data_IF_287935624184
#
_entry.id   IF_287935624184
#
_cell.length_a   1.000
_cell.length_b   1.000
_cell.length_c   1.000
_cell.angle_alpha   90.00
_cell.angle_beta   90.00
_cell.angle_gamma   90.00
#
_symmetry.space_group_name_H-M   'P 1'
#
loop_
_entity.id
_entity.type
_entity.pdbx_description
1 polymer ?
#
# COMPACT_ATOMS: atom_id res chain seq x y z
N UNK A 1 21.54 -15.03 14.12
CA UNK A 1 21.52 -15.55 12.88
C UNK A 1 21.26 -14.09 11.60
N UNK A 2 21.67 -14.15 10.95
CA UNK A 2 21.31 -12.67 10.23
C UNK A 2 20.96 -12.85 8.46
N UNK A 3 19.64 -12.90 8.34
CA UNK A 3 19.01 -12.78 7.23
C UNK A 3 19.27 -11.77 6.58
N UNK A 4 19.62 -12.23 5.03
CA UNK A 4 19.86 -11.40 3.56
C UNK A 4 18.77 -11.15 2.85
N UNK A 5 18.02 -10.25 2.83
CA UNK A 5 16.75 -10.05 1.78
C UNK A 5 17.60 -9.81 0.36
N UNK A 6 17.39 -9.64 -0.64
CA UNK A 6 17.60 -8.67 -1.45
C UNK A 6 17.18 -7.77 -2.13
N UNK A 7 16.56 -6.96 -0.87
CA UNK A 7 15.93 -5.33 -1.23
C UNK A 7 15.94 -5.30 0.39
N UNK A 8 15.80 -3.78 0.43
CA UNK A 8 15.76 -2.66 1.67
C UNK A 8 14.11 -2.52 1.70
N UNK A 9 14.32 -2.24 3.18
CA UNK A 9 12.70 -1.28 3.39
C UNK A 9 12.64 0.12 3.69
N UNK A 10 13.63 0.65 2.56
CA UNK A 10 13.38 2.14 3.28
C UNK A 10 12.74 3.00 2.91
N UNK A 11 11.80 3.10 2.08
CA UNK A 11 10.59 3.37 2.17
C UNK A 11 9.36 2.90 3.12
N UNK A 12 9.39 1.97 3.00
CA UNK A 12 8.30 1.21 4.18
C UNK A 12 8.62 1.78 5.85
N UNK A 13 9.92 1.88 6.69
CA UNK A 13 10.35 2.36 7.57
C UNK A 13 10.04 3.76 7.90
N UNK A 14 10.63 4.31 6.40
CA UNK A 14 10.29 5.61 6.05
C UNK A 14 8.82 6.53 6.69
N UNK A 15 7.99 5.92 5.62
CA UNK A 15 6.90 5.62 5.92
C UNK A 15 6.10 5.68 7.02
N UNK A 16 6.56 5.32 7.85
CA UNK A 16 5.77 4.67 9.11
C UNK A 16 6.49 5.60 10.19
N UNK A 17 7.90 5.81 10.06
CA UNK A 17 8.44 6.71 10.92
C UNK A 17 7.89 8.01 10.80
N UNK A 18 7.60 8.37 9.54
CA UNK A 18 6.90 9.43 9.14
C UNK A 18 6.06 10.17 10.24
N UNK A 19 4.70 9.27 9.91
CA UNK A 19 3.51 8.83 10.44
C UNK A 19 3.51 8.81 12.13
N UNK A 20 4.46 8.20 12.55
CA UNK A 20 4.69 8.18 14.00
C UNK A 20 5.02 9.72 14.41
N UNK A 21 6.14 10.40 13.79
CA UNK A 21 6.44 11.86 14.41
C UNK A 21 5.14 12.45 13.93
N UNK A 22 4.58 12.57 13.21
CA UNK A 22 3.46 13.17 13.12
C UNK A 22 2.31 13.26 14.37
N UNK A 23 1.92 11.85 14.20
CA UNK A 23 0.76 11.34 15.10
C UNK A 23 1.11 11.97 17.05
N UNK A 24 2.61 11.79 17.11
CA UNK A 24 2.88 11.91 17.94
C UNK A 24 3.22 13.79 18.76
N UNK A 25 2.72 14.74 17.48
CA UNK A 25 2.95 15.95 17.44
C UNK A 25 4.37 16.50 17.43
N UNK A 26 4.93 15.63 17.58
CA UNK A 26 7.01 15.96 17.66
C UNK A 26 7.34 16.57 15.58
N UNK A 27 6.01 16.76 15.03
CA UNK A 27 6.73 17.12 13.80
C UNK A 27 7.33 18.62 13.80
N UNK A 28 6.79 19.58 15.35
CA UNK A 28 7.60 20.90 15.04
C UNK A 28 8.72 20.53 15.65
N UNK A 29 8.92 19.73 16.94
CA UNK A 29 10.66 19.83 17.32
C UNK A 29 11.39 18.92 16.33
N UNK A 30 10.76 18.13 15.13
CA UNK A 30 11.54 17.84 14.85
C UNK A 30 11.61 17.66 13.05
N UNK A 31 11.33 18.97 12.49
CA UNK A 31 10.74 19.29 11.35
C UNK A 31 11.70 18.86 9.96
N UNK A 32 12.92 19.34 10.16
CA UNK A 32 14.34 18.03 9.75
C UNK A 32 13.74 16.97 9.20
N UNK A 33 13.70 16.14 10.04
CA UNK A 33 13.26 14.89 9.87
C UNK A 33 11.88 14.33 9.20
N UNK A 34 10.54 15.16 9.40
CA UNK A 34 10.00 15.31 8.46
C UNK A 34 10.28 15.59 6.91
N UNK A 35 10.73 16.88 6.96
CA UNK A 35 11.33 17.62 5.57
C UNK A 35 12.46 16.21 4.79
N UNK A 36 12.90 15.54 5.51
CA UNK A 36 13.65 14.70 4.90
C UNK A 36 13.09 13.39 4.72
N UNK A 37 11.97 12.74 5.36
CA UNK A 37 11.10 11.68 5.15
C UNK A 37 10.20 11.95 3.61
N UNK A 38 9.64 13.39 3.52
CA UNK A 38 8.96 14.24 3.02
C UNK A 38 9.60 14.06 0.80
N UNK A 39 11.24 14.27 1.09
CA UNK A 39 11.97 14.09 0.04
C UNK A 39 12.15 12.13 -0.56
N UNK A 40 12.52 11.48 0.70
CA UNK A 40 12.24 10.86 0.12
C UNK A 40 11.46 9.87 -0.63
N UNK A 41 10.31 10.42 -0.01
CA UNK A 41 8.55 9.91 -0.70
C UNK A 41 8.74 10.14 -1.69
N UNK A 42 9.05 11.49 -2.11
CA UNK A 42 8.61 12.25 -3.49
C UNK A 42 9.64 11.08 -4.11
N UNK A 43 10.63 11.27 -4.21
CA UNK A 43 11.44 10.56 -5.00
C UNK A 43 11.36 9.15 -5.20
N UNK A 44 10.75 8.40 -3.64
CA UNK A 44 10.57 6.89 -4.42
C UNK A 44 9.48 6.49 -5.01
N UNK A 45 8.63 7.58 -5.35
CA UNK A 45 7.24 7.59 -6.20
C UNK A 45 7.23 6.76 -7.73
N UNK A 46 6.99 5.77 -8.05
CA UNK A 46 6.91 4.74 -9.24
C UNK A 46 6.57 6.56 -10.48
N UNK A 47 6.65 6.49 -11.10
CA UNK A 47 6.50 7.64 -11.75
C UNK A 47 6.00 7.30 -13.48
N UNK A 48 6.13 6.37 -13.47
CA UNK A 48 5.62 5.90 -15.10
C UNK A 48 5.34 4.03 -15.09
N UNK A 49 4.11 3.86 -15.96
CA UNK A 49 4.10 2.11 -15.85
C UNK A 49 5.00 1.90 -16.85
N UNK A 50 5.11 0.70 -16.57
CA UNK A 50 6.06 -0.61 -17.28
C UNK A 50 5.92 -0.57 -18.77
N UNK A 51 6.98 -1.26 -19.67
CA UNK A 51 6.89 -0.73 -20.82
C UNK A 51 5.24 -1.49 -21.44
N UNK A 52 4.72 -0.76 -22.28
CA UNK A 52 3.46 -1.21 -22.91
C UNK A 52 3.81 -2.44 -24.14
N UNK A 53 2.96 -3.13 -24.52
CA UNK A 53 2.19 -3.65 -23.68
C UNK A 53 1.74 -4.69 -22.21
N UNK A 54 1.60 -3.84 -21.27
CA UNK A 54 1.28 -4.63 -20.18
C UNK A 54 0.97 -5.92 -20.01
N UNK A 55 -0.36 -6.35 -20.59
CA UNK A 55 -0.54 -7.68 -20.33
C UNK A 55 0.57 -8.58 -20.85
N UNK A 56 1.14 -8.31 -21.85
CA UNK A 56 2.29 -9.32 -22.61
C UNK A 56 3.30 -10.00 -21.63
N UNK A 57 3.31 -8.95 -20.75
CA UNK A 57 4.51 -9.02 -19.43
C UNK A 57 3.85 -9.52 -18.04
N UNK A 58 2.45 -9.76 -18.50
CA UNK A 58 1.60 -9.74 -16.93
C UNK A 58 2.05 -8.78 -16.05
N UNK A 59 2.43 -7.66 -16.21
CA UNK A 59 2.03 -6.56 -15.38
C UNK A 59 0.87 -5.85 -15.42
N UNK A 60 0.27 -5.44 -13.87
CA UNK A 60 -0.30 -4.24 -13.98
C UNK A 60 0.57 -2.96 -14.35
N UNK A 61 -0.69 -2.21 -13.73
CA UNK A 61 -0.07 -0.23 -14.03
C UNK A 61 0.77 -0.23 -12.90
N UNK A 62 1.29 0.44 -12.33
CA UNK A 62 2.21 1.17 -11.92
C UNK A 62 2.40 2.69 -11.29
N UNK A 63 2.10 3.03 -11.99
CA UNK A 63 2.53 4.92 -11.88
C UNK A 63 1.68 5.26 -11.00
N UNK A 64 2.02 5.71 -9.66
CA UNK A 64 2.04 6.41 -8.62
C UNK A 64 2.02 5.89 -7.25
N UNK A 65 2.21 4.25 -7.17
CA UNK A 65 2.54 3.73 -6.51
C UNK A 65 4.03 3.63 -5.78
N UNK A 66 4.30 2.97 -4.94
CA UNK A 66 5.53 2.67 -4.21
C UNK A 66 5.72 1.51 -4.06
N UNK A 67 7.41 1.56 -4.27
CA UNK A 67 8.08 -0.28 -3.78
C UNK A 67 8.12 -0.67 -2.46
N UNK A 68 8.82 -1.02 -2.06
CA UNK A 68 9.13 -1.59 -0.35
C UNK A 68 10.34 -0.70 -0.37
N UNK A 69 11.53 -0.79 -1.19
CA UNK A 69 13.07 -0.09 -0.67
C UNK A 69 12.80 1.01 -1.42
N UNK A 70 13.72 1.16 -2.59
CA UNK A 70 13.90 2.53 -3.27
C UNK A 70 13.19 2.16 -4.61
N UNK A 71 12.96 3.48 -5.54
CA UNK A 71 12.72 3.78 -6.68
C UNK A 71 12.81 2.72 -7.85
N UNK A 72 14.24 2.53 -7.88
CA UNK A 72 14.69 1.74 -8.59
C UNK A 72 14.25 -0.04 -8.77
N UNK A 73 13.63 -0.59 -7.40
CA UNK A 73 13.47 -1.64 -7.03
C UNK A 73 11.61 -1.58 -8.21
N UNK A 74 11.24 -0.72 -8.08
CA UNK A 74 10.20 -0.32 -9.09
C UNK A 74 9.20 -1.68 -9.26
N UNK A 75 9.00 -1.92 -8.29
CA UNK A 75 7.80 -3.27 -7.98
C UNK A 75 6.76 -2.61 -7.06
N UNK A 76 5.64 -2.10 -7.30
CA UNK A 76 4.71 -1.89 -6.56
C UNK A 76 4.23 -2.63 -5.35
N UNK A 77 4.28 -2.41 -4.33
CA UNK A 77 3.54 -3.11 -2.85
C UNK A 77 2.14 -2.69 -3.02
N UNK A 78 1.20 -2.96 -2.33
CA UNK A 78 0.06 -2.10 -1.72
C UNK A 78 -0.26 -2.53 -1.12
N UNK A 79 0.27 -2.42 0.07
CA UNK A 79 0.58 -1.97 1.69
C UNK A 79 1.62 -0.60 1.70
N UNK A 80 2.87 -1.09 0.98
CA UNK A 80 3.57 0.10 1.09
C UNK A 80 3.30 1.39 -0.23
N UNK A 81 2.50 1.58 -1.13
CA UNK A 81 1.93 2.39 -1.55
C UNK A 81 0.38 3.30 -0.92
N UNK A 82 -0.11 2.18 0.29
CA UNK A 82 -0.95 2.75 1.14
C UNK A 82 -0.10 3.72 2.18
N UNK A 83 0.81 3.36 2.80
CA UNK A 83 1.76 3.75 3.73
C UNK A 83 2.58 4.58 3.14
N UNK A 84 2.90 5.26 1.60
CA UNK A 84 3.25 6.11 1.19
C UNK A 84 2.47 7.36 0.78
N UNK A 85 0.93 6.74 0.75
CA UNK A 85 -0.34 7.77 0.81
C UNK A 85 -0.43 8.26 2.18
N UNK A 86 -0.52 7.64 3.17
CA UNK A 86 -1.27 7.94 4.63
C UNK A 86 -0.19 8.70 4.91
N UNK A 87 1.67 8.72 5.01
CA UNK A 87 2.43 9.43 4.82
C UNK A 87 2.91 10.69 4.59
N UNK A 88 2.36 11.16 3.04
CA UNK A 88 2.37 12.50 2.43
C UNK A 88 1.34 12.85 2.84
N UNK A 89 0.03 12.39 3.32
CA UNK A 89 -1.21 13.42 4.00
C UNK A 89 -1.14 13.37 5.65
N UNK A 90 -0.33 12.34 6.31
CA UNK A 90 0.06 13.16 7.86
C UNK A 90 1.75 13.93 7.54
N UNK A 91 2.12 14.05 7.18
CA UNK A 91 3.22 15.17 6.60
C UNK A 91 2.49 16.56 6.23
N UNK A 92 1.79 16.48 5.44
CA UNK A 92 0.72 17.95 4.83
C UNK A 92 0.18 18.28 6.04
N UNK A 93 -0.59 17.08 6.96
CA UNK A 93 -1.33 17.73 7.85
C UNK A 93 -0.36 18.57 9.16
N UNK A 94 0.58 17.78 9.25
CA UNK A 94 1.24 18.17 10.41
C UNK A 94 2.42 19.58 10.20
N UNK A 95 2.55 19.91 8.78
CA UNK A 95 3.58 20.92 8.12
C UNK A 95 3.04 22.22 7.16
N UNK A 96 2.10 21.69 7.18
CA UNK A 96 1.41 22.07 5.87
C UNK A 96 1.59 21.85 4.25
N UNK A 97 3.12 21.53 4.62
CA UNK A 97 3.70 21.46 3.46
C UNK A 97 3.31 19.91 2.33
N UNK A 98 2.84 20.20 1.15
CA UNK A 98 2.82 18.90 -0.13
C UNK A 98 4.02 18.12 -0.34
N UNK A 99 4.01 17.06 0.07
CA UNK A 99 4.70 15.53 -0.01
C UNK A 99 4.86 15.35 -1.61
N UNK A 100 3.80 15.50 -2.36
CA UNK A 100 3.41 15.18 -3.91
C UNK A 100 2.21 15.98 -4.23
N UNK A 101 1.92 15.75 -5.39
CA UNK A 101 0.77 17.12 -5.91
C UNK A 101 -0.30 15.98 -6.03
N UNK A 102 -1.53 16.94 -5.76
CA UNK A 102 -2.78 15.65 -6.02
C UNK A 102 -3.10 15.08 -6.62
N UNK A 103 -2.89 15.01 -8.03
CA UNK A 103 -2.42 13.99 -9.15
C UNK A 103 -2.33 13.08 -9.34
N UNK A 104 -0.59 13.09 -8.14
CA UNK A 104 0.20 11.73 -8.36
C UNK A 104 -0.43 11.11 -6.51
N UNK A 105 -1.59 11.99 -6.03
CA UNK A 105 -2.06 11.01 -5.04
C UNK A 105 -3.36 9.94 -5.29
N UNK A 106 -3.84 10.94 -6.50
CA UNK A 106 -5.08 10.16 -7.27
C UNK A 106 -4.20 9.14 -8.02
N UNK A 107 -3.19 9.01 -8.81
CA UNK A 107 -2.41 7.84 -8.98
C UNK A 107 -1.96 7.01 -8.59
N UNK A 108 -1.75 7.54 -7.17
CA UNK A 108 -1.51 6.02 -6.21
C UNK A 108 -3.32 5.31 -5.89
N UNK A 109 -4.07 6.19 -5.53
CA UNK A 109 -5.53 6.04 -5.45
C UNK A 109 -5.95 4.90 -6.43
N UNK A 110 -5.66 5.47 -7.54
CA UNK A 110 -6.16 4.92 -9.18
C UNK A 110 -5.05 3.42 -9.02
N UNK A 111 -4.03 3.11 -8.49
CA UNK A 111 -3.60 1.76 -8.23
C UNK A 111 -3.59 1.07 -7.08
N UNK A 112 -4.00 1.08 -5.85
CA UNK A 112 -4.84 0.68 -4.63
C UNK A 112 -6.28 0.15 -5.05
N UNK A 113 -7.10 0.92 -6.03
CA UNK A 113 -8.11 0.46 -6.30
C UNK A 113 -8.48 -0.50 -7.62
N UNK A 114 -7.05 -0.17 -8.75
CA UNK A 114 -6.88 -1.78 -9.34
C UNK A 114 -6.94 -2.96 -8.76
N UNK A 115 -5.75 -2.59 -7.34
CA UNK A 115 -4.92 -3.85 -7.40
C UNK A 115 -6.23 -4.90 -6.36
N UNK A 116 -7.30 -3.97 -6.10
CA UNK A 116 -8.17 -4.73 -5.22
C UNK A 116 -8.78 -6.50 -5.84
N UNK A 117 -8.66 -7.18 -5.55
CA UNK A 117 -8.83 -8.67 -5.86
C UNK A 117 -10.79 -8.88 -6.09
N UNK A 118 -11.32 -10.00 -6.75
CA UNK A 118 -12.61 -10.24 -6.41
C UNK A 118 -13.33 -10.44 -5.19
N UNK A 119 -12.42 -10.88 -4.59
CA UNK A 119 -12.85 -11.32 -2.96
C UNK A 119 -12.98 -9.75 -2.03
N UNK A 120 -12.19 -8.57 -2.79
CA UNK A 120 -12.73 -7.70 -1.61
C UNK A 120 -11.17 -7.13 -1.11
N UNK A 121 -10.43 -8.15 -1.26
CA UNK A 121 -9.02 -7.91 -0.23
C UNK A 121 -8.09 -7.31 -1.27
N UNK A 122 -6.76 -7.14 -1.00
CA UNK A 122 -5.68 -6.77 -1.49
C UNK A 122 -4.11 -8.04 -1.31
N UNK A 123 -3.70 -8.52 -2.26
CA UNK A 123 -2.33 -8.84 -2.64
C UNK A 123 -1.11 -7.92 -1.98
N UNK A 124 0.02 -8.48 -1.71
CA UNK A 124 0.62 -7.88 -1.61
C UNK A 124 1.52 -7.35 -2.57
N UNK A 125 1.74 -7.49 -3.81
CA UNK A 125 2.04 -6.81 -5.03
C UNK A 125 1.09 -6.51 -6.16
N UNK A 126 0.17 -7.60 -6.76
CA UNK A 126 -0.62 -7.00 -7.89
C UNK A 126 -1.77 -7.62 -7.68
N UNK A 127 -2.63 -7.92 -8.73
CA UNK A 127 -3.90 -8.83 -8.50
C UNK A 127 -3.62 -9.91 -8.29
N UNK A 128 -3.96 -11.07 -7.88
CA UNK A 128 -3.55 -12.45 -7.36
C UNK A 128 -3.89 -12.97 -8.90
N UNK A 129 -3.11 -14.12 -8.91
CA UNK A 129 -2.72 -14.81 -10.07
C UNK A 129 -2.87 -16.25 -10.16
N UNK A 130 -3.39 -17.02 -10.54
CA UNK A 130 -2.81 -18.78 -10.48
C UNK A 130 -4.08 -19.57 -9.84
N UNK A 131 -3.61 -20.58 -9.54
CA UNK A 131 -4.03 -21.01 -8.29
C UNK A 131 -3.44 -21.95 -7.47
N UNK A 132 -4.80 -22.23 -6.43
CA UNK A 132 -3.93 -22.53 -4.98
C UNK A 132 -2.75 -23.86 -5.25
N UNK A 133 -3.29 -24.62 -6.16
CA UNK A 133 -3.05 -26.14 -6.34
C UNK A 133 -1.25 -26.06 -6.87
N UNK A 134 -0.88 -25.00 -7.11
CA UNK A 134 0.50 -24.71 -7.39
C UNK A 134 1.31 -24.82 -5.93
N UNK A 135 0.83 -24.19 -5.05
CA UNK A 135 1.40 -24.74 -3.35
C UNK A 135 1.76 -25.89 -3.62
N UNK A 136 1.53 -26.96 -4.11
CA UNK A 136 2.41 -28.15 -4.30
C UNK A 136 3.54 -28.05 -4.67
N UNK A 137 3.67 -27.56 -5.69
CA UNK A 137 5.21 -26.90 -5.75
C UNK A 137 6.36 -26.21 -4.89
N UNK A 138 5.71 -25.27 -4.15
CA UNK A 138 6.53 -24.72 -3.16
C UNK A 138 7.63 -25.51 -2.36
N UNK A 139 8.93 -25.24 -2.47
CA UNK A 139 10.12 -26.04 -2.26
C UNK A 139 10.44 -25.62 -0.96
N UNK A 140 9.83 -24.46 0.03
CA UNK A 140 10.28 -23.40 1.03
C UNK A 140 9.99 -24.77 2.11
N UNK A 141 10.04 -25.39 2.86
CA UNK A 141 10.29 -26.33 4.26
C UNK A 141 9.57 -25.09 5.41
N UNK A 142 10.20 -23.82 5.68
CA UNK A 142 9.82 -23.16 6.54
C UNK A 142 8.53 -22.01 6.49
N UNK A 143 8.17 -22.34 5.00
CA UNK A 143 7.33 -20.83 4.71
C UNK A 143 5.97 -21.46 4.36
N UNK A 144 4.70 -21.93 4.22
CA UNK A 144 3.85 -21.73 3.16
C UNK A 144 3.30 -20.74 2.74
N UNK A 145 2.30 -21.18 2.23
CA UNK A 145 1.22 -20.07 1.06
C UNK A 145 2.34 -19.15 0.20
N UNK A 146 3.05 -19.52 -0.26
CA UNK A 146 4.36 -18.58 -0.81
C UNK A 146 4.46 -18.43 -2.15
N UNK A 147 3.85 -19.40 -3.29
CA UNK A 147 3.92 -19.66 -3.96
C UNK A 147 2.94 -18.36 -5.40
N UNK A 148 2.09 -18.40 -4.72
CA UNK A 148 0.79 -17.49 -4.97
C UNK A 148 0.26 -16.50 -4.29
N UNK A 149 0.56 -15.24 -4.39
CA UNK A 149 -0.18 -13.72 -3.79
C UNK A 149 -1.38 -14.00 -3.74
N UNK A 150 -1.72 -14.09 -2.60
CA UNK A 150 -2.82 -14.43 -1.96
C UNK A 150 -3.36 -12.97 -1.39
N UNK A 151 -4.93 -12.63 -0.96
CA UNK A 151 -5.21 -11.43 -0.54
C UNK A 151 -4.82 -11.61 1.30
N UNK A 152 -4.15 -10.45 1.72
CA UNK A 152 -3.67 -10.69 3.51
C UNK A 152 -4.11 -9.68 3.83
N UNK A 153 -4.64 -9.71 5.15
CA UNK A 153 -5.42 -9.34 6.18
C UNK A 153 -4.76 -7.60 6.29
N UNK A 154 -3.56 -7.82 6.40
CA UNK A 154 -2.11 -6.22 6.44
C UNK A 154 -2.70 -5.31 5.08
N UNK A 155 -1.96 -6.12 4.13
CA UNK A 155 -2.41 -5.40 2.77
C UNK A 155 -3.80 -4.98 2.64
N UNK A 156 -5.23 -5.54 2.99
CA UNK A 156 -6.08 -5.04 3.07
C UNK A 156 -6.17 -4.00 3.76
N UNK A 157 -6.07 -4.24 5.32
CA UNK A 157 -6.11 -3.24 6.24
C UNK A 157 -5.02 -1.82 5.80
N UNK A 158 -4.15 -1.91 5.03
CA UNK A 158 -3.71 -0.59 5.01
C UNK A 158 -3.65 0.20 3.93
N UNK A 159 -4.68 -0.74 2.14
CA UNK A 159 -5.21 -0.27 1.29
C UNK A 159 -6.68 0.65 1.74
N UNK A 160 -7.54 -0.44 2.69
CA UNK A 160 -8.46 0.35 3.32
C UNK A 160 -8.50 1.81 3.52
N UNK A 161 -7.25 1.47 4.74
CA UNK A 161 -7.31 2.85 5.65
C UNK A 161 -6.60 4.16 4.97
N UNK A 162 -5.96 3.50 3.77
CA UNK A 162 -5.25 4.77 3.22
C UNK A 162 -6.67 5.48 2.16
N UNK A 163 -7.33 4.53 1.79
CA UNK A 163 -8.65 5.12 0.77
C UNK A 163 -9.37 5.88 1.52
N UNK A 164 -9.48 5.91 3.21
CA UNK A 164 -10.17 6.25 3.75
C UNK A 164 -9.79 7.60 4.10
N UNK A 165 -8.32 7.81 4.53
CA UNK A 165 -7.47 9.02 5.00
C UNK A 165 -7.78 9.94 3.63
N UNK A 166 -7.46 9.56 2.34
CA UNK A 166 -7.57 10.40 1.12
C UNK A 166 -9.48 10.68 0.67
N UNK A 167 -10.05 10.19 1.21
CA UNK A 167 -11.20 10.38 0.91
C UNK A 167 -11.84 11.82 2.15
N UNK A 168 -11.15 11.59 3.39
CA UNK A 168 -11.23 12.49 4.53
C UNK A 168 -10.54 13.90 4.01
N UNK A 169 -9.19 13.97 3.51
CA UNK A 169 -8.78 14.85 2.80
C UNK A 169 -9.03 15.70 1.48
N UNK A 170 -10.13 14.47 1.01
CA UNK A 170 -10.72 15.38 -0.45
C UNK A 170 -12.07 16.30 0.49
N UNK A 171 -12.83 15.53 1.55
CA UNK A 171 -13.86 15.97 2.31
C UNK A 171 -13.97 18.06 2.70
N UNK A 172 -12.64 17.29 3.79
CA UNK A 172 -11.75 18.64 4.55
C UNK A 172 -11.54 20.14 3.30
N UNK A 173 -11.02 19.63 2.41
CA UNK A 173 -10.64 20.49 1.03
C UNK A 173 -11.47 20.97 -0.01
N UNK A 174 -12.51 20.64 0.16
CA UNK A 174 -13.90 20.31 -1.26
C UNK A 174 -12.70 19.90 -2.41
N UNK A 175 -12.39 18.39 -2.70
CA UNK A 175 -11.42 17.91 -3.88
C UNK A 175 -12.49 17.19 -4.64
N UNK A 176 -13.17 16.87 -3.95
CA UNK A 176 -14.33 16.04 -5.06
C UNK A 176 -14.34 17.07 -6.73
N UNK A 177 -14.72 17.77 -6.56
CA UNK A 177 -15.32 18.50 -7.65
C UNK A 177 -13.63 18.60 -8.37
N UNK A 178 -13.74 17.83 -9.54
CA UNK A 178 -12.75 18.20 -10.67
C UNK A 178 -11.39 17.01 -10.40
N UNK A 179 -11.89 16.00 -9.22
CA UNK A 179 -11.27 15.16 -8.96
C UNK A 179 -11.26 13.93 -9.93
N UNK A 180 -10.38 12.74 -10.04
CA UNK A 180 -10.42 11.82 -10.90
C UNK A 180 -11.17 10.69 -10.26
N UNK A 181 -11.67 10.55 -8.82
CA UNK A 181 -12.35 9.46 -8.39
C UNK A 181 -13.54 9.79 -7.73
N UNK A 182 -15.13 9.77 -7.85
CA UNK A 182 -16.11 10.27 -7.23
C UNK A 182 -15.62 9.61 -6.04
N UNK A 183 -16.58 10.00 -4.72
CA UNK A 183 -16.30 9.64 -3.72
C UNK A 183 -17.12 8.48 -3.25
N UNK A 184 -17.91 8.11 -3.96
CA UNK A 184 -18.54 6.87 -4.18
C UNK A 184 -18.14 5.55 -4.21
N UNK A 185 -16.82 5.46 -5.22
CA UNK A 185 -15.83 4.13 -5.90
C UNK A 185 -14.76 4.12 -4.62
N UNK A 186 -14.51 5.12 -3.90
CA UNK A 186 -13.58 4.97 -2.38
C UNK A 186 -14.15 4.17 -1.45
N UNK A 187 -15.39 4.87 -1.22
CA UNK A 187 -16.82 3.52 -0.21
C UNK A 187 -17.38 2.68 -0.55
N UNK A 188 -17.23 2.32 -1.82
CA UNK A 188 -17.38 0.72 -2.11
C UNK A 188 -16.14 0.08 -2.27
N UNK A 189 -15.39 0.48 -2.70
CA UNK A 189 -13.83 -0.45 -2.25
C UNK A 189 -13.73 -0.70 -0.51
N UNK A 190 -13.77 0.34 0.13
CA UNK A 190 -13.68 0.19 1.36
C UNK A 190 -14.61 -0.87 1.96
N UNK A 191 -15.55 -0.79 1.24
CA UNK A 191 -16.92 -1.86 2.14
C UNK A 191 -16.72 -3.01 1.66
N UNK A 192 -16.28 -3.62 0.18
CA UNK A 192 -15.76 -4.51 -0.33
C UNK A 192 -14.84 -5.54 0.71
N UNK A 193 -13.70 -4.61 1.10
CA UNK A 193 -12.55 -4.52 1.82
C UNK A 193 -13.06 -4.87 3.08
N UNK A 194 -13.67 -4.41 3.46
CA UNK A 194 -14.80 -4.74 5.09
C UNK A 194 -15.03 -5.59 5.40
N UNK A 195 -16.01 -5.85 4.08
CA UNK A 195 -16.74 -7.78 4.29
C UNK A 195 -15.52 -8.73 4.12
N UNK A 196 -14.61 -8.30 3.42
CA UNK A 196 -13.32 -9.38 2.84
C UNK A 196 -12.72 -9.67 4.55
N UNK A 197 -12.37 -8.55 5.15
CA UNK A 197 -11.26 -8.49 6.61
C UNK A 197 -12.62 -9.43 7.36
N UNK A 198 -13.42 -8.84 7.50
CA UNK A 198 -14.50 -9.57 8.49
C UNK A 198 -14.86 -11.16 8.18
N UNK A 199 -14.61 -11.60 6.99
CA UNK A 199 -14.85 -12.68 6.26
C UNK A 199 -13.60 -14.29 6.98
N UNK A 200 -12.89 -13.53 6.83
CA UNK A 200 -11.32 -14.32 7.20
C UNK A 200 -10.91 -14.17 8.79
N UNK A 201 -12.02 -13.24 9.27
CA UNK A 201 -11.75 -13.12 11.04
C UNK A 201 -12.30 -14.45 11.55
N UNK A 202 -11.13 -15.00 12.77
CA UNK A 202 -11.05 -16.41 13.43
C UNK A 202 -12.49 -15.86 14.38
N UNK A 203 -12.84 -17.32 14.70
CA UNK A 203 -13.98 -17.30 16.30
C UNK A 203 -13.46 -16.74 16.79
N UNK A 204 -11.80 -16.55 17.53
CA UNK A 204 -11.56 -15.57 18.77
C UNK A 204 -10.85 -15.05 18.35
N UNK A 205 -11.59 -14.32 17.14
CA UNK A 205 -10.96 -12.12 16.79
C UNK A 205 -9.86 -12.19 16.32
N UNK A 206 -9.10 -13.34 15.93
CA UNK A 206 -7.83 -12.62 15.77
C UNK A 206 -7.95 -13.32 14.00
N UNK A 207 -6.83 -13.06 13.26
CA UNK A 207 -6.83 -12.88 11.87
C UNK A 207 -5.55 -13.83 11.55
N UNK A 208 -5.55 -14.35 10.92
CA UNK A 208 -4.13 -15.24 10.43
C UNK A 208 -3.14 -13.99 9.46
N UNK A 209 -1.82 -14.15 9.72
CA UNK A 209 -0.86 -13.37 9.42
C UNK A 209 -0.41 -13.54 7.82
N UNK A 210 0.20 -13.08 7.01
CA UNK A 210 0.57 -13.19 5.85
C UNK A 210 1.99 -14.02 5.82
N UNK A 211 2.63 -14.43 5.09
CA UNK A 211 3.97 -15.56 4.79
C UNK A 211 3.90 -16.24 6.72
N UNK A 212 3.09 -16.95 6.23
CA UNK A 212 2.96 -18.59 7.47
C UNK A 212 4.43 -18.91 7.42
N UNK A 213 5.03 -18.91 9.03
CA UNK A 213 5.86 -19.86 9.23
C UNK A 213 5.19 -21.30 9.82
N UNK A 214 5.54 -22.67 9.18
CA UNK A 214 4.98 -23.63 9.14
C UNK A 214 4.93 -24.16 10.41
N UNK A 215 5.45 -23.49 11.43
CA UNK A 215 5.41 -24.28 13.06
C UNK A 215 5.33 -23.17 14.00
N UNK A 216 4.81 -22.09 13.75
CA UNK A 216 4.19 -21.02 14.69
C UNK A 216 2.37 -21.13 14.71
#
# INVERSE_FOLDING_TARGET
MKMQGYNGSQLWDTTFAAQAIAATGLGRTLPKSLEGAARYIDASQVRADAAPPLKKYYRHISKGAWPFSTQDHGWPISDCSSEGLKASLAIEAATGRRVVSHGRLEDCVNVILSYQNACGGWATYENTRSFPQLELLNPAETFGDIVIDYSYVECSSACMTALAAFAERCDTRDLWAGGRFPRRVLEASVARGERYIKSIQRPDGSWYGSWGVCFT
#
